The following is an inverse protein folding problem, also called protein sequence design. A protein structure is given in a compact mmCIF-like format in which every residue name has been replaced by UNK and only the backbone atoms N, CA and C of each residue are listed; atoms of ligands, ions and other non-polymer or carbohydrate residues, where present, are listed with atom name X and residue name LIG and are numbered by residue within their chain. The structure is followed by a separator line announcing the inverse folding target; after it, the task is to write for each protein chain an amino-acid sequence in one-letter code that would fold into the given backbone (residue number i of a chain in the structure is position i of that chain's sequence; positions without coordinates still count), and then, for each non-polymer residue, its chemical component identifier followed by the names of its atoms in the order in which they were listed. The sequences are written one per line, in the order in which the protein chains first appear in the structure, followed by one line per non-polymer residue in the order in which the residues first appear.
data_IF_104039132950
#
_entry.id   IF_104039132950
#
_cell.length_a   1.000
_cell.length_b   1.000
_cell.length_c   1.000
_cell.angle_alpha   90.00
_cell.angle_beta   90.00
_cell.angle_gamma   90.00
#
_symmetry.space_group_name_H-M   'P 1'
#
loop_
_entity.id
_entity.type
_entity.pdbx_description
1 polymer ?
#
# COMPACT_ATOMS: atom_id res chain seq x y z
N UNK A 1 -2.04 3.15 13.36
CA UNK A 1 -1.85 3.84 14.64
C UNK A 1 -2.43 2.62 15.92
N UNK A 2 -2.16 2.76 17.63
CA UNK A 2 -1.98 2.31 18.30
C UNK A 2 -3.92 1.39 19.05
N UNK A 3 -3.89 0.50 18.93
CA UNK A 3 -5.16 0.19 19.43
C UNK A 3 -5.64 0.17 20.37
N UNK A 4 -6.68 1.63 21.03
CA UNK A 4 -7.00 2.06 22.28
C UNK A 4 -7.97 1.30 22.71
N UNK A 5 -7.51 0.36 24.17
CA UNK A 5 -8.39 -0.13 24.32
C UNK A 5 -8.80 0.81 25.69
N UNK A 6 -10.49 0.55 26.25
CA UNK A 6 -11.37 1.84 26.87
C UNK A 6 -12.44 0.49 27.20
N UNK A 7 -12.56 1.34 28.98
CA UNK A 7 -13.65 0.59 29.86
C UNK A 7 -14.25 2.18 29.89
N UNK A 8 -15.66 1.61 29.98
CA UNK A 8 -16.92 2.98 30.41
C UNK A 8 -17.99 2.30 31.21
N UNK A 9 -17.78 2.57 32.74
CA UNK A 9 -18.84 2.26 33.96
C UNK A 9 -20.31 3.19 33.51
N UNK A 10 -20.98 3.18 33.79
CA UNK A 10 -22.17 3.66 34.09
C UNK A 10 -23.40 3.28 35.13
N UNK A 11 -23.35 3.93 35.93
CA UNK A 11 -23.79 2.97 37.65
C UNK A 11 -25.72 4.07 37.58
N UNK A 12 -26.29 3.67 38.34
CA UNK A 12 -27.40 3.60 38.77
C UNK A 12 -28.45 4.47 37.61
N UNK A 13 -28.28 3.35 36.42
CA UNK A 13 -29.20 3.18 35.28
C UNK A 13 -30.57 3.39 35.88
N UNK A 14 -31.91 4.00 35.81
CA UNK A 14 -33.28 3.99 35.88
C UNK A 14 -34.16 3.91 34.85
N UNK A 15 -35.31 4.16 34.80
CA UNK A 15 -36.46 4.22 34.02
C UNK A 15 -36.63 5.22 32.76
N UNK A 16 -35.04 5.79 32.57
CA UNK A 16 -34.95 6.77 31.00
C UNK A 16 -33.87 5.78 30.44
N UNK A 17 -34.00 5.94 28.93
CA UNK A 17 -33.03 5.51 28.34
C UNK A 17 -31.66 5.72 28.66
N UNK A 18 -30.68 5.75 28.83
CA UNK A 18 -29.61 6.31 28.89
C UNK A 18 -28.10 6.07 28.22
N UNK A 19 -27.70 6.84 27.40
CA UNK A 19 -26.52 6.98 26.44
C UNK A 19 -25.42 6.12 27.11
N UNK A 20 -25.00 4.52 27.45
CA UNK A 20 -23.83 4.26 28.02
C UNK A 20 -22.96 4.20 27.37
N UNK A 21 -22.82 4.25 25.84
CA UNK A 21 -21.44 4.25 24.82
C UNK A 21 -21.63 4.97 23.33
N UNK A 22 -21.14 5.73 23.43
CA UNK A 22 -20.84 6.23 22.06
C UNK A 22 -19.56 5.99 21.11
N UNK A 23 -19.88 5.43 20.03
CA UNK A 23 -18.54 5.31 19.38
C UNK A 23 -18.40 7.06 18.61
N UNK A 24 -17.57 7.49 19.18
CA UNK A 24 -17.30 8.72 19.07
C UNK A 24 -16.62 9.45 17.67
N UNK A 25 -15.29 8.44 17.76
CA UNK A 25 -14.55 8.98 16.67
C UNK A 25 -14.78 8.71 15.27
N UNK A 26 -14.67 9.69 14.84
CA UNK A 26 -14.74 9.89 13.23
C UNK A 26 -13.52 9.43 12.11
N UNK A 27 -12.75 8.57 12.76
CA UNK A 27 -11.91 7.73 12.16
C UNK A 27 -11.85 6.06 12.20
N UNK A 28 -12.36 5.55 13.24
CA UNK A 28 -12.79 4.66 14.09
C UNK A 28 -13.58 3.33 14.12
N UNK A 29 -14.01 2.19 14.08
CA UNK A 29 -14.90 1.35 14.99
C UNK A 29 -15.19 0.92 16.05
N UNK A 30 -16.01 1.00 16.69
CA UNK A 30 -15.75 0.88 17.95
C UNK A 30 -16.31 -0.58 18.11
N UNK A 31 -15.34 -1.28 18.84
CA UNK A 31 -15.85 -3.08 19.18
C UNK A 31 -15.74 -3.10 20.60
N UNK A 32 -16.96 -3.67 20.98
CA UNK A 32 -17.56 -3.86 21.87
C UNK A 32 -16.82 -5.41 22.51
N UNK A 33 -16.20 -6.15 23.45
CA UNK A 33 -15.79 -7.08 23.15
C UNK A 33 -16.44 -7.59 24.52
N UNK A 34 -16.59 -6.93 25.92
CA UNK A 34 -17.29 -6.94 27.07
C UNK A 34 -18.23 -6.41 27.21
N UNK A 35 -20.23 -6.97 27.69
CA UNK A 35 -20.70 -5.34 28.53
C UNK A 35 -21.38 -6.75 28.99
N UNK A 36 -21.72 -5.83 30.28
CA UNK A 36 -22.40 -6.61 31.21
C UNK A 36 -23.56 -5.13 32.16
N UNK A 37 -24.51 -6.18 32.21
CA UNK A 37 -25.82 -5.11 32.92
C UNK A 37 -25.54 -6.26 34.54
N UNK A 38 -25.72 -5.53 35.88
CA UNK A 38 -25.44 -5.55 37.15
C UNK A 38 -26.74 -5.00 37.72
N UNK A 39 -27.79 -6.13 38.72
CA UNK A 39 -28.28 -5.74 39.18
C UNK A 39 -28.41 -5.40 40.85
N UNK A 40 -28.30 -4.34 41.52
CA UNK A 40 -27.97 -4.25 42.51
C UNK A 40 -29.11 -4.25 43.64
N UNK A 41 -29.88 -4.10 43.18
CA UNK A 41 -31.10 -4.43 43.99
C UNK A 41 -31.96 -5.42 44.63
N UNK A 42 -32.28 -5.42 45.72
CA UNK A 42 -33.18 -6.49 46.58
C UNK A 42 -34.34 -7.28 45.87
N UNK A 43 -34.53 -6.57 44.62
CA UNK A 43 -35.93 -6.91 43.55
C UNK A 43 -35.46 -7.61 42.56
N UNK A 44 -35.95 -8.05 41.49
CA UNK A 44 -35.59 -8.40 40.02
C UNK A 44 -35.97 -7.36 39.31
N UNK A 45 -35.71 -7.02 38.90
CA UNK A 45 -35.46 -5.58 37.38
C UNK A 45 -35.68 -6.09 36.02
N UNK A 46 -36.33 -5.45 35.12
CA UNK A 46 -36.12 -6.22 34.13
C UNK A 46 -35.41 -4.87 33.15
N UNK A 47 -34.08 -5.30 31.79
CA UNK A 47 -33.67 -4.28 31.47
C UNK A 47 -34.08 -4.41 29.90
N UNK A 48 -33.95 -3.47 29.66
CA UNK A 48 -33.88 -3.25 27.64
C UNK A 48 -32.37 -2.64 27.24
N UNK A 49 -32.07 -2.93 26.26
CA UNK A 49 -31.04 -2.92 25.49
C UNK A 49 -30.91 -2.44 23.90
N UNK A 50 -30.85 -1.08 23.27
CA UNK A 50 -30.81 -1.35 22.44
C UNK A 50 -29.31 -0.38 21.65
N UNK A 51 -29.19 -0.77 20.15
CA UNK A 51 -28.67 0.00 19.48
C UNK A 51 -29.22 1.30 18.71
N UNK A 52 -28.82 2.22 18.53
CA UNK A 52 -29.25 3.46 17.65
C UNK A 52 -28.03 3.77 17.04
N UNK A 53 -28.54 3.71 15.68
CA UNK A 53 -28.01 4.05 14.42
C UNK A 53 -28.33 5.20 14.31
N UNK A 54 -26.58 6.51 14.33
CA UNK A 54 -27.16 7.66 14.14
C UNK A 54 -27.22 8.15 12.83
N UNK A 55 -27.28 7.46 11.45
CA UNK A 55 -27.66 7.85 10.37
C UNK A 55 -28.71 8.01 10.24
N UNK A 56 -29.63 6.58 10.19
CA UNK A 56 -31.26 6.37 9.86
C UNK A 56 -32.10 6.67 11.49
N UNK A 57 -31.53 7.09 12.20
CA UNK A 57 -32.56 7.74 13.64
C UNK A 57 -32.85 6.16 14.08
N UNK A 58 -32.79 5.41 13.82
CA UNK A 58 -33.24 4.41 13.84
C UNK A 58 -33.29 3.15 15.53
N UNK A 59 -33.46 2.47 15.86
CA UNK A 59 -33.17 1.81 17.45
C UNK A 59 -33.89 0.04 16.85
N UNK A 60 -32.41 -0.73 16.97
CA UNK A 60 -32.57 -2.07 17.36
C UNK A 60 -32.53 -2.58 18.68
N UNK A 61 -33.54 -3.76 19.48
CA UNK A 61 -32.92 -4.06 20.67
C UNK A 61 -31.85 -5.16 20.51
N UNK A 62 -31.30 -5.47 21.27
CA UNK A 62 -29.91 -6.40 21.99
C UNK A 62 -30.65 -7.85 22.66
N UNK A 63 -31.44 -6.85 23.89
CA UNK A 63 -32.64 -7.70 24.48
C UNK A 63 -33.80 -6.44 25.03
N UNK A 64 -34.63 -7.09 25.37
CA UNK A 64 -36.08 -6.07 25.53
C UNK A 64 -37.07 -6.68 26.79
N UNK A 65 -37.34 -5.96 27.91
CA UNK A 65 -37.62 -6.55 28.86
C UNK A 65 -37.02 -7.47 29.21
N UNK A 66 -35.69 -8.21 29.58
CA UNK A 66 -35.42 -8.96 29.79
C UNK A 66 -35.10 -9.16 31.68
N UNK A 67 -35.54 -10.01 32.23
CA UNK A 67 -35.65 -10.15 33.94
C UNK A 67 -33.90 -10.28 34.06
N UNK A 68 -33.82 -9.78 35.22
CA UNK A 68 -32.23 -9.69 36.24
C UNK A 68 -32.54 -9.98 37.26
N UNK A 69 -32.22 -11.32 38.50
CA UNK A 69 -32.78 -10.90 39.49
C UNK A 69 -31.84 -10.52 40.40
N UNK A 70 -32.21 -10.27 41.89
CA UNK A 70 -31.06 -9.46 42.71
C UNK A 70 -29.45 -9.69 42.75
N UNK A 71 -29.19 -8.51 43.08
CA UNK A 71 -27.50 -9.20 42.86
C UNK A 71 -26.82 -9.86 42.00
N UNK A 72 -27.11 -9.69 40.37
CA UNK A 72 -26.92 -11.13 39.45
C UNK A 72 -26.28 -9.96 38.07
N UNK A 73 -25.73 -10.93 37.36
CA UNK A 73 -25.18 -10.19 36.51
C UNK A 73 -25.50 -10.87 35.18
N UNK A 74 -26.50 -9.94 34.10
CA UNK A 74 -26.30 -10.34 32.77
C UNK A 74 -25.49 -9.93 31.58
N UNK A 75 -24.61 -10.91 30.93
CA UNK A 75 -23.53 -10.59 30.04
C UNK A 75 -24.32 -10.49 28.69
N UNK A 76 -24.31 -9.52 28.20
CA UNK A 76 -24.70 -9.36 26.47
C UNK A 76 -23.43 -9.29 25.34
N UNK A 77 -22.79 -8.92 25.80
CA UNK A 77 -21.13 -9.09 24.89
C UNK A 77 -20.35 -10.08 25.40
N UNK A 78 -19.48 -10.51 24.99
CA UNK A 78 -18.33 -11.58 25.17
C UNK A 78 -18.09 -12.81 24.84
N UNK A 79 -16.50 -13.38 24.86
CA UNK A 79 -16.45 -14.96 24.10
C UNK A 79 -16.66 -14.82 22.50
N UNK A 80 -17.63 -15.26 22.57
CA UNK A 80 -18.47 -15.62 20.75
C UNK A 80 -18.68 -14.49 20.35
N UNK A 81 -19.56 -13.57 21.51
CA UNK A 81 -20.24 -12.35 20.36
C UNK A 81 -20.18 -11.22 20.50
N UNK A 82 -19.79 -10.36 20.10
CA UNK A 82 -18.69 -9.17 19.62
C UNK A 82 -20.23 -8.15 19.20
N UNK A 83 -20.08 -6.91 19.54
CA UNK A 83 -20.98 -5.62 18.95
C UNK A 83 -20.13 -4.86 18.62
N UNK A 84 -20.17 -4.26 17.13
CA UNK A 84 -19.27 -3.40 15.96
C UNK A 84 -20.31 -2.34 15.66
N UNK A 85 -20.26 -1.04 15.96
CA UNK A 85 -20.41 0.72 16.29
C UNK A 85 -19.56 1.14 15.03
N UNK A 86 -20.28 1.85 14.08
CA UNK A 86 -20.00 2.88 13.04
C UNK A 86 -19.94 4.63 14.04
N UNK A 87 -19.10 5.41 13.79
CA UNK A 87 -19.49 6.97 14.18
C UNK A 87 -20.79 7.53 14.80
N UNK A 88 -20.86 7.85 15.76
CA UNK A 88 -21.93 8.56 16.07
C UNK A 88 -23.16 7.36 16.84
N UNK A 89 -22.58 6.04 16.26
CA UNK A 89 -23.90 5.12 16.63
C UNK A 89 -23.79 4.72 18.72
N UNK A 90 -24.90 4.83 18.73
CA UNK A 90 -24.86 4.80 21.02
C UNK A 90 -25.67 3.44 20.97
N UNK A 91 -25.10 2.96 22.18
CA UNK A 91 -26.14 1.92 23.26
C UNK A 91 -26.16 3.03 24.45
N UNK A 92 -28.12 1.90 24.31
CA UNK A 92 -28.44 2.66 25.16
C UNK A 92 -29.42 1.89 26.40
N UNK A 93 -29.67 2.32 27.44
CA UNK A 93 -29.52 1.18 28.30
C UNK A 93 -30.91 1.84 29.35
N UNK A 94 -31.91 0.62 29.44
CA UNK A 94 -33.25 1.20 30.63
C UNK A 94 -33.23 0.11 31.39
N UNK A 95 -33.66 0.17 32.41
CA UNK A 95 -34.31 -0.27 33.80
C UNK A 95 -35.83 -0.65 33.97
N UNK A 96 -35.96 -1.25 34.80
CA UNK A 96 -37.87 -0.71 35.23
C UNK A 96 -37.70 -0.12 36.23
N UNK A 97 -36.63 0.01 36.87
CA UNK A 97 -36.66 0.59 38.52
C UNK A 97 -35.63 1.40 38.81
N UNK A 98 -35.51 2.71 39.06
CA UNK A 98 -34.77 3.52 39.29
C UNK A 98 -33.43 3.45 40.06
N UNK A 99 -32.34 3.67 39.60
CA UNK A 99 -30.79 3.55 39.99
C UNK A 99 -30.86 1.72 39.61
N UNK A 100 -31.40 1.09 39.21
CA UNK A 100 -31.40 -0.74 39.27
C UNK A 100 -30.63 -1.11 38.56
N UNK A 101 -29.91 -0.80 37.63
CA UNK A 101 -28.77 -1.37 36.81
C UNK A 101 -27.32 -0.51 37.07
N UNK A 102 -25.75 -1.35 37.04
CA UNK A 102 -24.63 -0.80 37.02
C UNK A 102 -24.62 -1.47 35.47
N UNK A 103 -24.15 -0.77 34.65
CA UNK A 103 -23.57 -1.14 33.51
C UNK A 103 -21.38 -0.95 33.25
N UNK A 104 -21.12 -2.28 32.57
CA UNK A 104 -19.46 -2.35 32.11
C UNK A 104 -19.71 -2.48 30.47
N UNK A 105 -18.69 -1.78 30.38
CA UNK A 105 -18.47 -1.76 28.82
C UNK A 105 -16.93 -1.99 28.66
N UNK A 106 -16.37 -2.86 27.72
CA UNK A 106 -15.12 -2.70 27.43
C UNK A 106 -14.95 -2.66 26.09
N UNK A 107 -14.64 -1.89 25.37
CA UNK A 107 -13.99 -1.52 23.98
C UNK A 107 -12.89 -1.41 23.36
N UNK A 108 -12.83 -1.90 22.20
CA UNK A 108 -11.41 -1.45 21.31
C UNK A 108 -11.86 -0.36 20.17
N UNK A 109 -11.33 0.72 20.48
CA UNK A 109 -11.42 1.28 18.64
C UNK A 109 -10.37 0.85 17.84
N UNK A 110 -11.25 0.05 16.66
CA UNK A 110 -10.35 -0.28 16.08
C UNK A 110 -10.52 0.14 15.09
N UNK A 111 -9.77 0.79 13.95
CA UNK A 111 -9.57 1.72 12.99
C UNK A 111 -9.77 0.47 12.16
N UNK A 112 -10.76 0.67 10.73
CA UNK A 112 -11.34 0.25 9.44
C UNK A 112 -10.70 1.05 8.82
N UNK A 113 -10.17 2.25 8.99
CA UNK A 113 -9.90 3.35 7.68
C UNK A 113 -7.68 2.86 7.67
N UNK A 114 -7.73 2.17 6.95
CA UNK A 114 -6.69 1.97 6.50
C UNK A 114 -6.18 2.78 5.68
N UNK A 115 -5.46 3.80 6.81
CA UNK A 115 -4.79 5.52 6.75
C UNK A 115 -3.84 5.44 5.30
N UNK A 116 -3.85 6.34 4.26
CA UNK A 116 -2.84 6.62 3.20
C UNK A 116 -1.57 6.15 3.18
N UNK A 117 -1.49 5.48 2.60
CA UNK A 117 0.16 5.06 2.18
C UNK A 117 0.92 5.08 0.98
N UNK A 118 2.11 5.62 0.78
CA UNK A 118 2.47 5.79 -0.48
C UNK A 118 3.48 4.34 -0.70
N UNK A 119 2.87 3.98 -2.03
CA UNK A 119 3.34 2.96 -2.84
C UNK A 119 4.64 2.77 -3.45
N UNK A 120 5.71 2.22 -3.21
CA UNK A 120 6.86 1.85 -4.28
C UNK A 120 7.38 0.56 -4.78
N UNK A 121 7.79 1.09 -5.97
CA UNK A 121 8.66 -0.15 -6.70
C UNK A 121 8.49 -1.67 -6.76
N UNK A 122 8.04 -1.87 -7.67
CA UNK A 122 8.09 -3.76 -7.34
C UNK A 122 8.97 -4.52 -8.74
N UNK A 123 9.09 -5.31 -8.56
CA UNK A 123 9.85 -6.56 -9.44
C UNK A 123 8.84 -8.16 -9.67
N UNK A 124 9.31 -8.47 -11.11
CA UNK A 124 7.95 -9.52 -11.46
C UNK A 124 8.90 -10.89 -12.23
N UNK A 125 8.22 -11.71 -12.38
CA UNK A 125 8.37 -12.92 -12.78
C UNK A 125 7.18 -13.32 -13.69
N UNK A 126 6.98 -13.62 -14.96
CA UNK A 126 6.00 -14.02 -16.03
C UNK A 126 4.58 -13.61 -15.11
N UNK A 127 3.59 -14.72 -14.82
CA UNK A 127 2.25 -14.34 -14.28
C UNK A 127 2.71 -13.41 -12.80
N UNK A 128 3.48 -13.38 -12.43
CA UNK A 128 3.24 -13.08 -10.56
C UNK A 128 4.29 -11.71 -10.82
N UNK A 129 4.31 -11.16 -9.74
CA UNK A 129 5.08 -10.50 -9.28
C UNK A 129 4.77 -9.48 -7.81
N UNK A 130 5.91 -8.59 -7.06
CA UNK A 130 5.41 -8.09 -6.42
C UNK A 130 5.60 -6.11 -6.06
N UNK A 131 4.67 -5.92 -5.10
CA UNK A 131 4.52 -4.45 -5.40
C UNK A 131 4.59 -4.07 -3.85
N UNK A 132 5.45 -2.77 -3.32
CA UNK A 132 5.33 -2.43 -1.71
C UNK A 132 4.77 -1.41 -2.02
N UNK A 133 3.91 -1.55 -0.41
CA UNK A 133 2.86 -0.48 -0.47
C UNK A 133 2.79 0.07 1.02
N UNK A 134 3.52 1.10 1.58
CA UNK A 134 3.80 1.73 2.73
C UNK A 134 3.66 3.02 3.52
N UNK A 135 2.82 2.82 4.76
CA UNK A 135 2.37 4.12 5.87
C UNK A 135 3.47 4.27 6.59
N UNK A 136 4.14 5.44 6.55
CA UNK A 136 4.96 5.19 7.66
C UNK A 136 6.21 4.66 7.51
N UNK A 137 7.32 4.12 8.17
CA UNK A 137 8.26 3.06 8.76
C UNK A 137 7.78 1.96 8.51
N UNK A 138 6.69 1.45 8.23
CA UNK A 138 6.09 0.43 7.78
C UNK A 138 6.55 0.01 6.19
N UNK A 139 6.85 -0.78 5.32
CA UNK A 139 6.67 -1.09 3.58
C UNK A 139 5.82 -2.64 4.26
N UNK A 140 4.43 -2.54 2.86
CA UNK A 140 3.98 -3.96 3.16
C UNK A 140 4.80 -4.86 1.58
N UNK A 141 5.11 -5.83 1.51
CA UNK A 141 5.28 -6.71 0.58
C UNK A 141 4.08 -7.21 0.27
N UNK A 142 3.36 -7.13 -1.04
CA UNK A 142 2.32 -7.80 -1.35
C UNK A 142 2.36 -8.62 -3.01
N UNK A 143 1.79 -9.89 -3.16
CA UNK A 143 2.36 -10.61 -4.01
C UNK A 143 1.05 -10.03 -4.79
N UNK A 144 1.01 -10.27 -6.22
CA UNK A 144 -0.21 -10.52 -6.97
C UNK A 144 0.05 -11.76 -8.16
N UNK A 145 -0.88 -11.75 -9.19
CA UNK A 145 -0.98 -12.56 -10.36
C UNK A 145 -1.74 -11.94 -11.62
N UNK A 146 -1.18 -11.93 -12.62
CA UNK A 146 -1.88 -11.00 -13.72
C UNK A 146 -2.89 -11.48 -14.31
N UNK A 147 -2.45 -13.18 -13.96
CA UNK A 147 -3.67 -14.07 -14.86
C UNK A 147 -4.89 -14.82 -14.09
N UNK A 148 -4.42 -14.51 -12.98
CA UNK A 148 -5.62 -14.61 -11.73
C UNK A 148 -6.45 -13.77 -11.26
N UNK A 149 -5.98 -12.42 -11.34
CA UNK A 149 -5.92 -11.14 -10.85
C UNK A 149 -5.94 -11.34 -9.40
N UNK A 150 -5.65 -12.00 -8.50
CA UNK A 150 -5.31 -12.19 -7.01
C UNK A 150 -3.98 -11.58 -6.58
N UNK A 151 -4.19 -10.69 -5.51
CA UNK A 151 -3.47 -10.03 -4.50
C UNK A 151 -3.34 -10.89 -3.28
N UNK A 152 -2.06 -11.36 -2.49
CA UNK A 152 -2.08 -11.45 -0.92
C UNK A 152 -1.13 -10.93 -0.42
N UNK A 153 -1.26 -10.67 0.72
CA UNK A 153 -0.36 -10.00 1.68
C UNK A 153 1.04 -11.19 2.06
N UNK A 154 2.07 -10.96 1.56
CA UNK A 154 3.15 -11.45 1.93
C UNK A 154 3.95 -11.15 3.20
N UNK A 155 4.43 -10.29 3.14
CA UNK A 155 5.55 -9.74 4.53
C UNK A 155 5.24 -8.42 5.31
N UNK A 156 5.74 -7.97 6.03
CA UNK A 156 5.88 -6.47 6.67
C UNK A 156 7.63 -6.46 6.04
N UNK A 157 8.37 -5.44 5.56
CA UNK A 157 9.61 -5.47 5.48
C UNK A 157 10.23 -4.57 6.67
N UNK A 158 11.19 -5.05 7.00
CA UNK A 158 11.60 -4.53 8.73
C UNK A 158 11.42 -3.11 8.94
N UNK A 159 10.54 -2.39 10.41
CA UNK A 159 10.57 -1.60 10.71
C UNK A 159 10.62 -0.28 10.84
N UNK A 160 11.92 -0.19 9.75
CA UNK A 160 13.41 0.94 9.41
C UNK A 160 13.06 1.42 8.31
N UNK A 161 12.25 1.02 6.96
CA UNK A 161 12.65 1.07 5.86
C UNK A 161 11.69 2.71 5.82
N UNK A 162 12.21 3.51 4.63
CA UNK A 162 11.31 4.50 4.34
C UNK A 162 11.06 4.34 2.77
N UNK A 163 10.04 5.33 2.87
CA UNK A 163 8.97 5.04 1.58
C UNK A 163 9.57 5.65 0.18
N UNK A 164 9.39 4.96 -0.76
CA UNK A 164 10.08 4.70 -2.29
C UNK A 164 11.24 3.69 -2.88
N UNK A 165 10.75 2.37 -2.22
CA UNK A 165 11.65 1.83 -2.97
C UNK A 165 11.52 1.52 -4.44
N UNK A 166 12.47 0.91 -5.11
CA UNK A 166 13.22 0.66 -6.58
C UNK A 166 12.85 -0.88 -6.31
N UNK A 167 12.48 -1.71 -7.89
CA UNK A 167 11.95 -2.91 -7.60
C UNK A 167 12.97 -3.71 -8.72
N UNK A 168 13.56 -4.61 -9.32
CA UNK A 168 13.59 -5.04 -10.65
C UNK A 168 13.51 -6.90 -10.24
N UNK A 169 13.20 -7.59 -11.25
CA UNK A 169 13.30 -9.20 -10.80
C UNK A 169 14.28 -9.65 -12.50
N UNK A 170 14.88 -11.33 -12.56
CA UNK A 170 15.24 -11.43 -13.32
C UNK A 170 14.66 -12.91 -13.86
N UNK A 171 12.69 -12.73 -13.26
CA UNK A 171 12.55 -13.58 -13.27
C UNK A 171 12.40 -14.96 -12.79
N UNK A 172 13.27 -14.81 -11.52
CA UNK A 172 13.51 -16.08 -10.59
C UNK A 172 13.81 -15.25 -9.16
N UNK A 173 14.31 -14.44 -9.04
CA UNK A 173 14.39 -13.35 -7.64
C UNK A 173 14.02 -12.15 -8.21
N UNK A 174 13.40 -11.19 -7.62
CA UNK A 174 12.93 -10.00 -7.20
C UNK A 174 13.51 -9.59 -6.36
N UNK A 175 14.38 -8.40 -6.81
CA UNK A 175 15.04 -7.37 -5.64
C UNK A 175 14.55 -6.35 -5.21
N UNK A 176 14.16 -5.98 -4.06
CA UNK A 176 13.97 -5.06 -3.59
C UNK A 176 14.74 -3.13 -3.16
N UNK A 177 14.71 -2.38 -3.65
CA UNK A 177 16.38 -1.68 -3.56
C UNK A 177 15.69 -0.93 -2.43
N UNK A 178 16.00 -0.46 -1.06
CA UNK A 178 15.53 0.23 0.15
C UNK A 178 16.59 0.91 0.98
N UNK A 179 16.02 1.77 1.04
CA UNK A 179 16.63 2.90 2.22
C UNK A 179 16.36 2.72 3.52
N UNK A 180 16.51 2.01 4.77
CA UNK A 180 16.29 2.44 5.94
C UNK A 180 16.31 3.68 6.98
N UNK A 181 16.06 4.04 7.91
CA UNK A 181 15.88 5.18 8.55
C UNK A 181 17.33 5.49 9.66
N UNK A 182 17.91 4.07 9.80
CA UNK A 182 19.41 4.38 9.76
C UNK A 182 20.75 4.61 9.23
N UNK A 183 20.28 5.17 8.02
CA UNK A 183 21.11 5.77 7.11
C UNK A 183 21.52 4.70 6.59
N UNK A 184 21.23 3.62 6.40
CA UNK A 184 21.93 2.37 5.15
C UNK A 184 20.77 2.12 4.13
N UNK A 185 21.02 1.59 3.20
CA UNK A 185 20.56 1.03 2.28
C UNK A 185 20.80 -0.15 2.15
N UNK A 186 19.59 -1.36 1.36
CA UNK A 186 19.71 -2.59 1.52
C UNK A 186 19.24 -2.80 0.62
N UNK A 187 19.57 -4.27 0.08
CA UNK A 187 18.94 -4.97 -0.84
C UNK A 187 18.17 -5.77 -0.44
N UNK A 188 16.78 -6.12 -0.75
CA UNK A 188 15.94 -7.33 -0.08
C UNK A 188 15.81 -8.28 -1.16
N UNK A 189 16.17 -9.27 -1.18
CA UNK A 189 15.63 -10.77 -2.18
C UNK A 189 14.31 -11.41 -2.07
N UNK A 190 13.63 -11.51 -3.40
CA UNK A 190 12.45 -12.50 -2.64
C UNK A 190 12.50 -13.55 -3.93
N UNK A 191 12.58 -14.49 -3.28
CA UNK A 191 12.79 -15.78 -3.96
C UNK A 191 11.08 -15.99 -4.53
N UNK A 192 10.66 -16.25 -5.63
CA UNK A 192 9.23 -16.65 -6.00
C UNK A 192 8.93 -18.13 -5.45
N UNK A 193 9.72 -19.05 -6.02
CA UNK A 193 9.57 -20.25 -6.13
C UNK A 193 8.95 -20.84 -4.87
N UNK A 194 9.08 -20.25 -3.72
CA UNK A 194 9.42 -21.27 -2.13
C UNK A 194 8.19 -19.76 -1.59
N UNK A 195 8.36 -18.81 -1.60
CA UNK A 195 7.50 -17.32 -1.59
C UNK A 195 8.73 -17.27 -0.02
N UNK A 196 10.10 -17.55 -0.28
CA UNK A 196 11.35 -17.15 0.87
C UNK A 196 11.31 -15.64 0.62
N UNK A 197 11.41 -14.92 1.29
CA UNK A 197 12.27 -13.86 1.99
C UNK A 197 12.83 -14.19 2.22
N UNK A 198 14.23 -13.42 1.62
CA UNK A 198 15.87 -13.42 2.25
C UNK A 198 16.16 -12.09 2.30
N UNK A 199 16.77 -11.50 3.42
CA UNK A 199 17.20 -10.48 3.67
C UNK A 199 18.94 -10.13 3.12
N UNK A 200 19.39 -9.84 2.09
CA UNK A 200 20.65 -9.75 1.55
C UNK A 200 20.86 -8.61 1.98
N UNK A 201 21.58 -8.30 3.33
CA UNK A 201 22.16 -7.21 3.76
C UNK A 201 23.51 -6.51 2.75
N UNK A 202 23.75 -6.49 1.31
CA UNK A 202 24.12 -6.35 0.26
C UNK A 202 24.15 -4.98 0.63
N UNK A 203 25.73 -4.18 1.17
CA UNK A 203 25.46 -2.48 1.43
C UNK A 203 25.99 -2.26 -0.19
N UNK A 204 25.12 -1.45 -0.49
CA UNK A 204 24.95 -0.28 -1.42
C UNK A 204 25.83 0.50 -1.48
N UNK A 205 27.35 0.71 -2.53
CA UNK A 205 28.09 1.51 -2.10
C UNK A 205 28.38 2.70 -2.20
N UNK A 206 26.60 3.81 -2.01
CA UNK A 206 26.39 4.22 -1.41
C UNK A 206 24.62 4.45 -1.17
N UNK A 207 24.39 4.93 0.09
CA UNK A 207 23.00 4.47 0.56
C UNK A 207 21.95 5.58 0.28
N UNK A 208 21.53 5.41 -0.90
CA UNK A 208 20.71 6.15 -1.93
C UNK A 208 18.86 5.66 -1.60
N UNK A 209 17.99 7.16 -1.60
CA UNK A 209 16.73 6.32 -1.66
C UNK A 209 16.36 7.38 -3.20
N UNK A 210 15.29 6.81 -3.18
CA UNK A 210 14.38 7.18 -4.65
C UNK A 210 15.26 6.78 -6.07
N UNK A 211 16.15 5.75 -6.09
CA UNK A 211 16.97 5.20 -7.07
C UNK A 211 16.35 4.75 -8.13
N UNK A 212 16.45 5.19 -9.49
CA UNK A 212 15.90 4.02 -10.64
C UNK A 212 16.65 2.84 -10.91
N UNK A 213 15.91 2.05 -11.02
CA UNK A 213 16.28 0.53 -11.36
C UNK A 213 15.94 -0.61 -12.36
N UNK A 214 16.93 -0.71 -13.08
CA UNK A 214 16.81 -1.47 -14.01
C UNK A 214 17.36 -3.05 -14.36
N UNK A 215 17.18 -3.60 -15.48
CA UNK A 215 17.72 -5.18 -15.45
C UNK A 215 17.60 -5.53 -16.67
N UNK A 216 18.99 -6.30 -16.75
CA UNK A 216 18.92 -7.17 -18.00
C UNK A 216 18.46 -8.62 -18.30
N UNK A 217 18.03 -8.95 -16.61
CA UNK A 217 17.87 -10.47 -16.15
C UNK A 217 19.45 -11.01 -15.78
N UNK A 218 20.44 -10.90 -15.73
CA UNK A 218 21.11 -11.12 -15.53
C UNK A 218 22.33 -10.27 -14.35
N UNK A 219 21.73 -8.89 -15.28
CA UNK A 219 22.35 -7.97 -13.86
C UNK A 219 21.39 -6.94 -13.41
N UNK A 220 21.55 -6.51 -12.30
CA UNK A 220 20.31 -4.95 -11.84
C UNK A 220 21.14 -3.84 -11.72
N UNK A 221 20.58 -2.56 -12.40
CA UNK A 221 21.21 -1.21 -12.01
C UNK A 221 20.78 -0.78 -11.18
N UNK A 222 20.90 0.36 -10.51
CA UNK A 222 20.89 1.69 -9.88
C UNK A 222 21.21 2.94 -10.22
N UNK A 223 20.21 3.90 -10.50
CA UNK A 223 20.58 5.07 -11.15
C UNK A 223 20.06 6.28 -9.71
N UNK A 224 21.17 7.17 -9.89
CA UNK A 224 20.56 8.18 -9.19
C UNK A 224 20.66 8.46 -7.59
N UNK A 225 19.15 8.79 -7.13
CA UNK A 225 18.94 8.97 -6.07
C UNK A 225 19.12 10.23 -4.70
N UNK A 226 19.23 10.23 -3.60
CA UNK A 226 19.47 11.36 -2.57
C UNK A 226 20.29 10.57 -1.44
N UNK A 227 21.00 10.93 -1.11
CA UNK A 227 21.99 10.91 0.10
C UNK A 227 22.37 12.17 0.91
N UNK A 228 22.06 12.69 1.58
CA UNK A 228 22.49 14.01 2.40
C UNK A 228 22.71 15.09 0.88
N UNK A 229 21.78 15.15 -0.08
CA UNK A 229 22.29 15.60 -1.27
C UNK A 229 22.04 14.50 -2.76
N UNK A 230 21.66 15.11 -3.39
CA UNK A 230 21.07 14.27 -5.28
C UNK A 230 22.43 14.03 -5.59
N UNK A 231 22.29 12.46 -6.08
CA UNK A 231 23.64 11.65 -6.11
C UNK A 231 23.53 10.95 -7.88
N UNK A 232 24.47 11.30 -8.83
CA UNK A 232 24.26 10.52 -9.97
C UNK A 232 25.15 9.59 -10.39
N UNK A 233 24.71 8.76 -9.44
CA UNK A 233 26.34 7.28 -9.89
C UNK A 233 25.01 5.99 -10.10
N UNK A 234 25.84 5.52 -11.02
CA UNK A 234 25.44 4.05 -11.62
C UNK A 234 26.21 3.10 -10.81
N UNK A 235 25.57 2.25 -10.05
CA UNK A 235 25.68 0.65 -9.51
C UNK A 235 25.09 -0.22 -10.27
N UNK A 236 25.72 -1.71 -10.12
CA UNK A 236 25.23 -2.68 -9.96
C UNK A 236 25.50 -3.81 -9.80
N UNK A 237 24.46 -4.71 -9.57
CA UNK A 237 24.93 -5.59 -9.12
C UNK A 237 24.27 -7.39 -9.55
N UNK A 238 24.76 -8.56 -9.27
CA UNK A 238 23.69 -9.62 -9.83
C UNK A 238 23.14 -10.22 -8.45
N UNK A 239 21.89 -10.87 -9.08
CA UNK A 239 21.08 -11.45 -8.11
C UNK A 239 21.13 -12.57 -7.65
N UNK A 240 22.68 -13.34 -7.40
CA UNK A 240 22.94 -14.44 -6.93
C UNK A 240 24.21 -13.90 -5.39
N UNK A 241 24.89 -13.20 -5.62
CA UNK A 241 26.28 -13.05 -4.71
C UNK A 241 25.57 -12.17 -3.49
N UNK A 242 25.04 -11.92 -3.36
CA UNK A 242 24.74 -10.74 -2.10
C UNK A 242 26.05 -10.02 -1.97
N UNK A 243 26.45 -9.55 -3.11
CA UNK A 243 27.50 -8.83 -3.23
C UNK A 243 27.59 -7.25 -2.98
N UNK A 244 28.52 -6.47 -2.55
CA UNK A 244 28.58 -5.30 -2.70
C UNK A 244 28.08 -4.61 -4.14
N UNK A 245 27.09 -3.58 -4.57
CA UNK A 245 27.08 -3.26 -5.42
C UNK A 245 28.29 -2.38 -6.31
N UNK A 246 28.78 -2.44 -7.51
CA UNK A 246 29.59 -1.90 -7.74
C UNK A 246 29.25 -0.65 -8.20
N UNK A 247 30.51 0.06 -8.42
CA UNK A 247 29.97 1.91 -8.67
C UNK A 247 30.65 1.62 -10.23
N UNK A 248 30.50 1.88 -11.18
CA UNK A 248 30.65 1.66 -12.80
C UNK A 248 30.72 2.61 -13.55
N UNK A 249 29.93 3.67 -13.22
CA UNK A 249 29.88 5.10 -14.03
C UNK A 249 29.15 6.35 -13.28
N UNK A 250 28.47 7.32 -14.20
CA UNK A 250 27.46 8.09 -13.83
C UNK A 250 26.53 8.90 -14.33
N UNK A 251 25.50 9.27 -14.16
CA UNK A 251 24.47 9.96 -14.67
C UNK A 251 25.41 11.48 -14.98
N UNK A 252 24.83 12.01 -16.00
CA UNK A 252 25.46 13.36 -16.60
C UNK A 252 24.98 14.38 -15.33
N UNK A 253 24.10 14.27 -15.00
CA UNK A 253 23.03 15.14 -13.89
C UNK A 253 22.75 14.10 -12.70
N UNK A 254 22.63 15.15 -12.10
CA UNK A 254 21.66 14.43 -10.78
C UNK A 254 20.66 14.32 -10.56
N UNK A 255 19.87 13.15 -10.28
CA UNK A 255 18.36 13.24 -9.61
C UNK A 255 17.85 12.77 -8.39
N UNK A 256 16.56 13.54 -8.18
CA UNK A 256 15.78 13.28 -7.03
C UNK A 256 14.88 12.09 -6.80
N UNK A 257 13.82 11.89 -8.09
CA UNK A 257 12.99 10.90 -7.78
C UNK A 257 13.02 10.45 -9.29
N UNK A 258 13.65 9.30 -8.91
CA UNK A 258 14.17 8.29 -10.49
C UNK A 258 13.46 7.09 -9.79
N UNK A 259 12.14 7.17 -9.56
CA UNK A 259 11.52 6.44 -8.96
C UNK A 259 11.58 4.96 -9.69
N UNK A 260 11.18 4.87 -10.97
CA UNK A 260 11.41 3.66 -12.23
C UNK A 260 12.00 3.86 -12.72
N UNK A 261 13.47 3.42 -13.23
CA UNK A 261 14.44 2.96 -14.56
C UNK A 261 13.17 2.09 -15.33
N UNK A 262 13.24 1.94 -16.53
CA UNK A 262 12.75 1.08 -17.66
C UNK A 262 14.02 0.43 -18.34
N UNK A 263 13.55 -1.03 -18.85
CA UNK A 263 14.79 -1.54 -19.92
C UNK A 263 14.44 -2.51 -20.64
N UNK A 264 14.90 -2.85 -21.69
CA UNK A 264 15.10 -3.81 -22.50
C UNK A 264 16.50 -4.83 -22.24
N UNK A 265 16.58 -6.02 -22.63
CA UNK A 265 17.93 -7.12 -22.90
C UNK A 265 18.93 -6.23 -22.56
N UNK A 266 18.80 -4.94 -23.74
CA UNK A 266 19.98 -4.55 -23.94
C UNK A 266 20.38 -2.62 -23.34
N UNK A 267 19.34 -2.18 -23.28
CA UNK A 267 19.49 -0.77 -22.44
C UNK A 267 18.97 -0.93 -21.23
N UNK A 268 19.66 0.07 -20.29
CA UNK A 268 18.68 0.36 -19.16
C UNK A 268 18.58 2.03 -19.19
N UNK A 269 17.14 2.58 -19.02
CA UNK A 269 16.77 4.06 -18.90
C UNK A 269 16.40 4.17 -17.89
N UNK A 270 16.94 5.49 -17.51
CA UNK A 270 16.55 6.49 -16.64
C UNK A 270 15.93 7.78 -17.02
N UNK A 271 14.85 8.25 -16.45
CA UNK A 271 13.77 9.29 -16.88
C UNK A 271 13.19 10.13 -16.15
N UNK A 272 13.54 11.19 -16.32
CA UNK A 272 12.94 12.67 -15.73
C UNK A 272 13.72 12.75 -14.24
N UNK A 273 12.63 12.87 -12.84
CA UNK A 273 12.93 12.68 -11.67
C UNK A 273 13.36 14.18 -11.04
N UNK A 274 13.05 15.30 -11.39
CA UNK A 274 12.49 15.87 -11.14
C UNK A 274 11.78 17.21 -11.74
N UNK A 275 11.01 18.08 -10.96
CA UNK A 275 9.96 19.05 -11.85
C UNK A 275 10.81 20.00 -13.25
N UNK A 276 12.04 20.17 -13.25
CA UNK A 276 12.65 20.66 -14.51
C UNK A 276 13.88 19.54 -14.92
N UNK A 277 13.26 18.39 -15.43
CA UNK A 277 14.02 17.50 -15.69
C UNK A 277 12.83 16.24 -16.95
N UNK A 278 13.53 16.16 -18.13
CA UNK A 278 12.36 15.69 -18.96
C UNK A 278 13.91 14.36 -19.47
N UNK A 279 15.10 14.64 -19.43
CA UNK A 279 16.26 13.94 -20.00
C UNK A 279 15.50 12.43 -20.14
N UNK A 280 15.56 11.92 -20.78
CA UNK A 280 15.73 10.33 -20.97
C UNK A 280 17.30 9.69 -21.17
N UNK A 281 18.06 9.23 -20.32
CA UNK A 281 19.19 8.46 -20.10
C UNK A 281 19.04 7.18 -20.52
N UNK A 282 20.49 6.75 -20.91
CA UNK A 282 21.00 4.80 -21.24
C UNK A 282 22.00 4.49 -21.03
N UNK A 283 22.20 3.19 -20.52
CA UNK A 283 23.18 2.15 -20.60
C UNK A 283 22.83 1.71 -21.62
N UNK A 284 24.21 1.11 -21.85
CA UNK A 284 24.12 -0.47 -22.48
C UNK A 284 24.49 -1.44 -21.63
N UNK A 285 23.83 -1.98 -20.89
CA UNK A 285 24.36 -3.42 -19.81
C UNK A 285 25.59 -4.11 -20.69
N UNK A 286 26.03 -4.20 -21.63
CA UNK A 286 27.29 -5.04 -21.61
C UNK A 286 28.47 -4.40 -22.20
N UNK A 287 28.21 -2.72 -21.80
CA UNK A 287 29.55 -1.71 -21.60
C UNK A 287 29.34 -1.30 -20.09
N UNK A 288 28.53 -1.18 -19.90
CA UNK A 288 28.84 -0.77 -18.41
C UNK A 288 28.93 0.78 -18.33
N UNK A 289 29.16 1.72 -18.95
CA UNK A 289 30.02 3.11 -19.29
C UNK A 289 29.03 3.88 -18.09
N UNK A 290 29.39 5.52 -17.83
CA UNK A 290 28.65 6.62 -18.24
C UNK A 290 26.85 6.86 -18.78
N UNK A 291 26.24 6.95 -18.57
CA UNK A 291 25.19 7.40 -19.08
C UNK A 291 25.47 8.01 -20.42
N UNK A 292 24.56 7.94 -21.35
CA UNK A 292 24.33 8.85 -22.60
C UNK A 292 23.15 9.32 -22.52
N UNK A 293 22.91 9.96 -23.32
CA UNK A 293 21.44 10.97 -23.83
C UNK A 293 20.85 10.46 -24.99
N UNK A 294 19.57 9.56 -24.48
CA UNK A 294 18.57 8.86 -25.35
C UNK A 294 17.97 9.74 -26.06
N UNK A 295 17.33 10.75 -25.54
CA UNK A 295 16.35 11.64 -25.98
C UNK A 295 15.59 12.61 -24.68
N UNK A 296 14.16 13.22 -24.75
CA UNK A 296 13.11 13.95 -23.79
C UNK A 296 12.18 13.39 -23.97
N UNK A 297 11.43 13.23 -22.48
CA UNK A 297 9.98 13.28 -21.92
C UNK A 297 9.69 14.45 -22.82
N UNK A 298 8.08 14.24 -23.40
CA UNK A 298 7.72 15.17 -23.82
C UNK A 298 7.26 16.44 -22.19
N UNK A 299 7.15 16.08 -21.41
CA UNK A 299 7.11 17.20 -20.06
C UNK A 299 8.11 16.44 -19.01
N UNK A 300 8.33 17.48 -18.41
CA UNK A 300 9.48 17.51 -17.42
C UNK A 300 8.40 16.87 -16.25
N UNK A 301 8.85 15.89 -15.49
CA UNK A 301 8.19 15.40 -14.63
C UNK A 301 9.00 14.37 -12.98
N UNK A 302 8.15 14.41 -11.94
CA UNK A 302 8.67 13.49 -10.60
C UNK A 302 7.83 12.18 -10.42
N UNK A 303 8.02 11.50 -9.55
CA UNK A 303 7.77 10.77 -9.10
C UNK A 303 7.01 9.96 -10.47
N UNK A 304 7.79 9.63 -11.46
CA UNK A 304 8.00 8.61 -12.38
C UNK A 304 7.80 7.21 -12.11
N UNK A 305 6.52 6.09 -12.83
CA UNK A 305 6.26 4.59 -12.59
C UNK A 305 6.51 4.42 -14.27
N UNK A 306 7.64 3.50 -14.37
CA UNK A 306 7.65 2.79 -15.84
C UNK A 306 7.47 1.08 -15.86
N UNK A 307 7.25 0.70 -16.91
CA UNK A 307 6.72 -0.71 -17.55
C UNK A 307 7.44 -0.92 -18.87
N UNK A 308 8.17 -2.15 -18.57
CA UNK A 308 8.58 -2.10 -20.56
C UNK A 308 8.27 -3.50 -20.65
N UNK A 309 8.50 -3.65 -22.61
CA UNK A 309 8.67 -4.49 -22.88
C UNK A 309 10.07 -4.74 -23.56
N UNK A 310 10.51 -5.86 -24.41
CA UNK A 310 11.37 -5.99 -25.14
C UNK A 310 11.79 -4.89 -26.03
N UNK A 311 10.35 -4.36 -26.93
CA UNK A 311 10.39 -3.51 -27.68
C UNK A 311 9.92 -2.16 -27.74
N UNK A 312 9.18 -1.71 -26.29
CA UNK A 312 9.03 -0.41 -25.45
C UNK A 312 8.90 -0.14 -24.24
N UNK A 313 8.97 0.84 -23.89
CA UNK A 313 8.51 1.31 -22.13
C UNK A 313 7.42 1.89 -22.36
N UNK A 314 6.66 2.03 -21.56
CA UNK A 314 5.35 3.23 -21.17
C UNK A 314 5.99 3.77 -20.07
N UNK A 315 6.17 5.08 -19.81
CA UNK A 315 6.17 6.00 -19.23
C UNK A 315 5.13 7.00 -18.42
N UNK A 316 4.59 6.28 -16.97
CA UNK A 316 3.47 7.20 -16.69
C UNK A 316 4.07 8.59 -15.76
N UNK A 317 4.12 9.50 -16.05
CA UNK A 317 4.53 10.96 -15.32
C UNK A 317 3.69 11.10 -14.41
N UNK A 318 4.55 10.39 -13.09
CA UNK A 318 3.71 11.03 -11.57
C UNK A 318 3.78 12.94 -11.78
N UNK A 319 2.92 13.16 -10.52
CA UNK A 319 2.57 14.68 -10.13
C UNK A 319 1.35 15.18 -9.80
N UNK A 320 0.79 16.07 -9.36
CA UNK A 320 -0.80 16.36 -9.23
C UNK A 320 -1.50 16.89 -10.79
N UNK A 321 -2.15 16.48 -11.01
CA UNK A 321 -2.94 16.62 -12.26
C UNK A 321 -2.05 16.38 -13.95
N UNK A 322 -1.12 14.85 -13.28
CA UNK A 322 -0.89 14.51 -15.12
C UNK A 322 -1.43 12.97 -15.05
N UNK A 323 -2.13 13.43 -16.11
CA UNK A 323 -3.18 12.05 -16.80
C UNK A 323 -2.07 11.64 -17.97
N UNK A 324 -1.04 11.72 -18.71
CA UNK A 324 -0.80 11.84 -19.35
C UNK A 324 0.53 10.38 -19.46
N UNK A 325 0.23 9.33 -20.50
CA UNK A 325 1.34 8.38 -20.50
C UNK A 325 2.29 8.56 -21.96
N UNK A 326 3.49 8.30 -21.61
CA UNK A 326 4.16 8.03 -22.94
C UNK A 326 4.73 7.13 -23.13
N UNK A 327 5.32 6.79 -24.48
CA UNK A 327 6.44 5.13 -24.86
C UNK A 327 7.28 5.78 -24.96
N UNK A 328 8.38 5.07 -25.04
CA UNK A 328 9.56 5.25 -25.58
C UNK A 328 9.65 3.71 -26.45
N UNK A 329 10.29 3.84 -27.89
CA UNK A 329 10.82 2.85 -28.34
C UNK A 329 12.31 2.35 -28.74
N UNK A 330 12.46 1.08 -28.17
CA UNK A 330 13.92 0.19 -27.98
C UNK A 330 14.45 1.00 -29.70
N UNK A 331 14.08 0.59 -30.46
CA UNK A 331 14.52 0.21 -31.97
C UNK A 331 14.86 1.90 -32.12
N UNK A 332 14.49 2.95 -31.67
CA UNK A 332 14.83 4.32 -32.05
C UNK A 332 15.63 4.85 -30.92
N UNK A 333 16.37 5.53 -31.29
CA UNK A 333 16.73 6.93 -30.29
C UNK A 333 16.48 8.22 -30.71
N UNK A 334 14.76 8.19 -29.61
CA UNK A 334 14.12 9.25 -29.90
C UNK A 334 13.77 9.64 -29.02
N UNK A 335 13.37 11.24 -29.09
CA UNK A 335 11.73 11.70 -27.91
C UNK A 335 11.14 10.59 -27.65
N UNK A 336 10.56 10.61 -26.08
CA UNK A 336 9.18 9.80 -25.75
C UNK A 336 8.17 10.44 -26.87
N UNK A 337 7.18 9.26 -27.33
CA UNK A 337 5.77 9.89 -28.11
C UNK A 337 4.47 9.53 -26.84
N UNK A 338 3.49 10.16 -27.68
CA UNK A 338 2.36 9.90 -26.31
C UNK A 338 1.58 8.81 -26.52
N UNK A 339 1.55 7.93 -25.45
CA UNK A 339 0.88 7.08 -25.88
C UNK A 339 -0.71 7.01 -25.39
N UNK A 340 -1.14 8.09 -24.84
CA UNK A 340 -2.83 8.02 -24.01
C UNK A 340 -2.95 9.21 -23.27
N UNK A 341 -3.70 8.74 -22.23
CA UNK A 341 -4.11 9.21 -20.57
C UNK A 341 -5.12 8.24 -20.01
N UNK A 342 -4.76 8.27 -19.00
CA UNK A 342 -5.36 7.57 -17.92
C UNK A 342 -6.64 8.28 -17.88
N UNK A 343 -7.51 6.91 -17.04
CA UNK A 343 -9.12 7.44 -16.96
C UNK A 343 -8.86 8.86 -15.68
N UNK A 344 -7.95 8.08 -14.77
CA UNK A 344 -8.25 9.07 -13.29
C UNK A 344 -6.85 9.33 -13.18
N UNK A 345 -6.74 10.78 -12.44
CA UNK A 345 -5.73 11.24 -12.05
C UNK A 345 -5.33 10.95 -10.58
N UNK A 346 -3.66 10.51 -10.54
CA UNK A 346 -2.92 9.99 -9.33
C UNK A 346 -1.45 10.46 -9.51
N UNK A 347 -0.91 9.84 -7.70
CA UNK A 347 0.52 9.74 -7.64
C UNK A 347 0.54 8.42 -7.89
N UNK A 348 1.56 8.78 -9.41
CA UNK A 348 2.19 6.89 -9.65
C UNK A 348 3.64 6.66 -8.69
N UNK A 349 3.53 5.47 -8.28
CA UNK A 349 4.23 4.82 -6.94
C UNK A 349 5.23 3.64 -7.45
N UNK A 350 4.08 2.82 -8.39
CA UNK A 350 4.80 1.84 -8.86
C UNK A 350 4.32 1.36 -10.36
N UNK A 351 5.21 0.80 -10.99
CA UNK A 351 4.73 0.37 -12.57
C UNK A 351 5.69 -1.35 -13.00
N UNK A 352 5.10 -1.93 -13.44
CA UNK A 352 5.05 -3.70 -13.93
C UNK A 352 5.18 -3.93 -14.97
N UNK A 353 5.32 -4.88 -15.56
CA UNK A 353 5.36 -5.44 -16.89
C UNK A 353 5.32 -7.43 -16.95
N UNK A 354 4.85 -8.09 -17.38
CA UNK A 354 4.83 -9.51 -17.41
C UNK A 354 5.87 -9.44 -19.39
N UNK A 355 5.71 -8.53 -20.03
CA UNK A 355 5.83 -8.27 -21.15
C UNK A 355 5.11 -8.50 -22.40
N UNK A 356 3.74 -8.56 -21.75
CA UNK A 356 2.64 -7.95 -22.81
C UNK A 356 1.79 -6.92 -22.23
N UNK A 357 1.45 -6.97 -20.85
CA UNK A 357 0.61 -5.88 -20.27
C UNK A 357 1.90 -5.31 -19.80
N UNK A 358 1.76 -3.88 -19.21
CA UNK A 358 1.76 -2.96 -18.00
C UNK A 358 0.86 -3.33 -17.28
N UNK A 359 1.12 -2.98 -15.82
CA UNK A 359 0.50 -2.17 -14.74
C UNK A 359 1.16 -1.33 -13.86
N UNK A 360 0.29 -0.81 -13.84
CA UNK A 360 0.26 0.66 -12.76
C UNK A 360 -0.43 0.92 -11.60
N UNK A 361 0.37 0.66 -10.77
CA UNK A 361 -0.38 0.77 -9.21
C UNK A 361 0.09 2.33 -8.62
N UNK A 362 -1.57 2.95 -8.58
CA UNK A 362 -1.77 4.22 -8.25
C UNK A 362 -1.79 4.33 -6.77
N UNK A 363 -0.98 5.19 -5.97
CA UNK A 363 -0.53 5.65 -4.81
C UNK A 363 -1.58 6.21 -3.62
N UNK A 364 -2.55 7.35 -4.48
CA UNK A 364 -2.82 8.10 -3.05
C UNK A 364 -5.04 8.54 -2.78
N UNK A 365 -5.00 7.55 -4.97
CA UNK A 365 -6.13 7.50 -4.59
C UNK A 365 -6.95 6.18 -5.39
N UNK A 366 -6.39 4.63 -4.96
CA UNK A 366 -7.50 3.52 -4.99
C UNK A 366 -7.50 3.28 -6.59
N UNK A 367 -7.24 3.67 -7.52
CA UNK A 367 -7.21 3.19 -9.41
C UNK A 367 -6.13 2.83 -9.81
N UNK A 368 -5.55 1.32 -9.66
CA UNK A 368 -4.82 0.98 -10.23
C UNK A 368 -5.46 0.90 -11.77
N UNK A 369 -4.09 0.83 -12.83
CA UNK A 369 -4.65 0.68 -14.19
C UNK A 369 -3.64 -0.68 -15.12
N UNK A 370 -3.91 -1.02 -15.85
CA UNK A 370 -3.66 -2.36 -16.43
C UNK A 370 -3.93 -1.34 -18.04
N UNK A 371 -2.58 -1.60 -18.97
CA UNK A 371 -2.37 -1.66 -20.34
C UNK A 371 -1.87 -2.10 -21.07
N UNK A 372 -2.34 -2.78 -21.94
CA UNK A 372 -1.59 -3.82 -22.68
C UNK A 372 -0.82 -3.24 -23.88
N UNK A 373 0.27 -3.60 -23.72
CA UNK A 373 1.38 -3.34 -24.85
C UNK A 373 1.01 -3.27 -26.27
N UNK A 374 0.00 -4.13 -26.76
CA UNK A 374 -0.04 -4.19 -27.73
C UNK A 374 -1.73 -3.49 -28.03
N UNK A 375 -1.96 -2.91 -27.35
CA UNK A 375 -3.00 -1.89 -27.41
C UNK A 375 -3.28 -0.03 -27.21
N UNK A 376 -2.20 0.15 -28.19
CA UNK A 376 -1.62 2.02 -28.60
C UNK A 376 -3.04 2.25 -28.02
N UNK A 377 -2.91 3.29 -27.32
CA UNK A 377 -3.97 4.20 -26.87
C UNK A 377 -5.61 3.67 -25.83
N UNK A 378 -5.77 2.22 -25.32
CA UNK A 378 -6.94 2.01 -24.66
C UNK A 378 -6.28 1.60 -23.46
N UNK A 379 -6.13 2.80 -22.48
CA UNK A 379 -6.84 2.63 -20.90
C UNK A 379 -7.72 1.24 -20.29
N UNK A 380 -7.58 0.16 -20.39
CA UNK A 380 -8.38 -0.11 -19.32
C UNK A 380 -8.77 -0.37 -17.98
N UNK A 381 -9.91 0.37 -17.41
CA UNK A 381 -9.80 0.21 -15.69
C UNK A 381 -9.99 -1.40 -15.21
N UNK A 382 -8.68 -1.65 -14.45
CA UNK A 382 -8.23 -2.75 -14.19
C UNK A 382 -9.81 -2.75 -13.20
N UNK A 383 -10.61 -3.39 -13.14
CA UNK A 383 -12.27 -3.63 -12.66
C UNK A 383 -11.35 -3.67 -10.87
N UNK A 384 -12.69 -2.41 -10.09
CA UNK A 384 -12.06 -1.83 -9.01
C UNK A 384 -12.57 -2.85 -7.91
N UNK A 385 -11.63 -3.80 -7.94
CA UNK A 385 -12.02 -4.96 -6.48
C UNK A 385 -10.32 -5.42 -5.58
N UNK A 386 -9.17 -4.12 -6.14
CA UNK A 386 -8.13 -4.08 -5.39
C UNK A 386 -7.78 -2.27 -4.92
N UNK A 387 -8.95 -2.28 -4.59
CA UNK A 387 -8.57 -0.57 -3.63
C UNK A 387 -7.36 -0.81 -2.78
N UNK A 388 -6.82 -0.17 -2.61
CA UNK A 388 -5.46 -0.34 -1.20
C UNK A 388 -5.71 -1.15 -0.40
N UNK A 389 -7.01 -1.24 0.27
CA UNK A 389 -7.48 -2.76 0.96
C UNK A 389 -6.83 -3.78 0.25
N UNK A 390 -6.41 -4.00 -0.93
CA UNK A 390 -6.15 -5.22 -0.94
C UNK A 390 -4.26 -5.60 -0.79
N UNK A 391 -3.65 -4.69 -1.01
CA UNK A 391 -2.32 -4.17 -0.47
C UNK A 391 -1.43 -3.59 0.35
N UNK A 392 -2.29 -4.06 1.75
CA UNK A 392 -2.09 -3.06 3.02
C UNK A 392 -1.88 -4.02 4.29
N UNK A 393 -2.11 -5.27 3.85
CA UNK A 393 -2.26 -6.33 4.98
C UNK A 393 -3.41 -6.71 5.21
N UNK A 394 -4.17 -5.87 5.12
CA UNK A 394 -5.75 -6.41 5.41
C UNK A 394 -6.20 -7.65 4.49
N UNK A 395 -6.58 -8.52 5.21
CA UNK A 395 -7.13 -9.61 4.73
C UNK A 395 -8.57 -9.30 3.69
N UNK A 396 -8.34 -10.23 2.43
CA UNK A 396 -9.86 -9.76 1.48
C UNK A 396 -11.00 -10.35 2.48
N UNK A 397 -11.93 -9.99 2.89
CA UNK A 397 -12.94 -10.18 3.52
C UNK A 397 -13.94 -10.91 2.49
N UNK A 398 -13.56 -10.73 1.16
CA UNK A 398 -14.42 -11.48 -0.01
C UNK A 398 -13.83 -10.68 -0.93
N UNK A 399 -13.79 -11.55 -2.25
CA UNK A 399 -13.31 -11.11 -3.87
C UNK A 399 -14.84 -11.41 -4.47
N UNK A 400 -15.85 -10.11 -4.51
CA UNK A 400 -17.27 -10.73 -5.00
C UNK A 400 -16.70 -9.95 -6.69
N UNK A 401 -16.68 -11.05 -7.77
CA UNK A 401 -16.83 -10.94 -8.63
C UNK A 401 -18.30 -10.37 -9.04
N UNK A 402 -17.85 -8.86 -9.97
CA UNK A 402 -18.80 -8.03 -10.70
C UNK A 402 -18.90 -8.29 -12.06
N UNK A 403 -19.86 -9.39 -12.50
CA UNK A 403 -19.96 -9.63 -14.17
C UNK A 403 -19.97 -7.90 -14.87
#
# INVERSE_FOLDING_TARGET
MANVFKSKNSTGIGTSYVNVYEASDPLTSAIIFSFSLTNNLNDIVTASVRIVDSTNITSAYIINESQIVPHSTLVLAGDEQKIILKQGDKVEVRCSDSGGLDVFISSIDADPSVAYGTGGGGGWYGDLGFLTGGQSYNSYVDKFSFSSQSASHLTILNPFYYNYPSGVSNGVIGLLLTYASNNSSYTTSLTYADDNIQYNYSNIYYHVHYAGSATNGSLYVMAGGYYSGYKNYLQSGDYESGTIAILFGYLDRTNRYLSSGVNNSIYGLFCGGNYNNNYIRYIEFATMSNSNLWGYLAYSCNNIAGASNNDMSIINTGGSNTYNLYYIDFASQANSQSFGSRITYDYTDGACSDGTTALFVQGEFQNSCKIDFANLGGTVEWANTWGWRGFDGGRPTAMTGGN
#
